data_IF_365854201300
#
_entry.id   IF_365854201300
#
_cell.length_a   1.000
_cell.length_b   1.000
_cell.length_c   1.000
_cell.angle_alpha   90.00
_cell.angle_beta   90.00
_cell.angle_gamma   90.00
#
_symmetry.space_group_name_H-M   'P 1'
#
loop_
_entity.id
_entity.type
_entity.pdbx_description
1 polymer ?
#
# COMPACT_ATOMS: atom_id res chain seq x y z
N UNK A 1 12.80 5.27 26.34
CA UNK A 1 12.69 5.16 25.39
C UNK A 1 13.97 6.10 24.07
N UNK A 2 14.31 5.10 23.51
CA UNK A 2 15.37 5.78 22.35
C UNK A 2 14.35 6.42 21.23
N UNK A 3 14.41 7.86 21.15
CA UNK A 3 13.91 8.53 20.13
C UNK A 3 13.88 7.14 18.57
N UNK A 4 12.42 6.64 18.15
CA UNK A 4 12.36 6.52 16.55
C UNK A 4 13.58 7.67 15.48
N UNK A 5 14.21 6.50 14.98
CA UNK A 5 15.09 7.50 13.76
C UNK A 5 14.15 7.24 12.01
N UNK A 6 13.54 8.40 11.62
CA UNK A 6 13.79 8.74 10.19
C UNK A 6 13.09 9.70 9.90
N UNK A 7 13.93 10.38 8.87
CA UNK A 7 13.73 11.55 8.23
C UNK A 7 12.86 12.25 7.42
N UNK A 8 11.46 11.72 7.75
CA UNK A 8 9.76 11.68 7.48
C UNK A 8 9.27 11.63 8.39
N UNK A 9 7.62 11.73 8.51
CA UNK A 9 6.78 11.37 9.19
C UNK A 9 6.70 9.99 9.09
N UNK A 10 6.16 9.55 10.50
CA UNK A 10 5.51 8.11 10.77
C UNK A 10 4.87 8.37 11.70
N UNK A 11 3.49 7.27 11.55
CA UNK A 11 3.07 6.50 12.90
C UNK A 11 3.84 5.28 13.85
N UNK A 12 3.41 5.54 15.01
CA UNK A 12 4.02 4.96 15.18
C UNK A 12 2.74 4.48 17.00
N UNK A 13 2.63 3.30 16.99
CA UNK A 13 1.92 2.82 18.06
C UNK A 13 2.71 1.85 19.51
N UNK A 14 3.23 2.02 20.09
CA UNK A 14 3.52 1.01 20.99
C UNK A 14 2.60 0.22 21.71
N UNK A 15 2.68 -0.84 21.60
CA UNK A 15 1.85 -2.18 22.36
C UNK A 15 2.46 -2.63 23.01
N UNK A 16 3.51 -2.21 23.75
CA UNK A 16 4.69 -2.63 25.04
C UNK A 16 5.15 -3.71 24.49
N UNK A 17 5.10 -4.64 23.21
CA UNK A 17 5.80 -5.34 22.62
C UNK A 17 6.78 -5.32 21.25
N UNK A 18 7.86 -5.15 21.56
CA UNK A 18 9.12 -5.02 21.11
C UNK A 18 9.44 -6.41 20.04
N UNK A 19 8.98 -7.56 20.27
CA UNK A 19 9.73 -9.06 20.17
C UNK A 19 9.00 -8.79 18.69
N UNK A 20 7.70 -8.46 18.07
CA UNK A 20 7.28 -8.42 16.88
C UNK A 20 6.76 -7.21 16.47
N UNK A 21 6.97 -6.70 15.02
CA UNK A 21 6.23 -5.58 14.47
C UNK A 21 5.81 -5.44 13.10
N UNK A 22 4.84 -4.48 13.44
CA UNK A 22 4.10 -4.81 12.15
C UNK A 22 4.60 -3.31 11.52
N UNK A 23 5.04 -3.18 10.19
CA UNK A 23 5.43 -1.89 9.06
C UNK A 23 4.37 -2.39 8.29
N UNK A 24 3.66 -0.72 8.42
CA UNK A 24 2.42 -0.83 7.01
C UNK A 24 3.55 0.44 5.87
N UNK A 25 3.19 -0.08 4.54
CA UNK A 25 3.67 0.98 3.52
C UNK A 25 2.37 1.40 2.55
N UNK A 26 2.15 2.12 2.70
CA UNK A 26 0.83 2.82 1.97
C UNK A 26 1.12 2.80 0.11
N UNK A 27 0.23 3.06 -0.29
CA UNK A 27 -0.22 3.13 -1.85
C UNK A 27 0.06 4.41 -2.20
N UNK A 28 -0.20 3.98 -3.44
CA UNK A 28 0.63 5.66 -4.70
C UNK A 28 -0.25 7.25 -3.84
N UNK A 29 0.46 8.24 -3.83
CA UNK A 29 0.14 9.51 -3.56
C UNK A 29 -1.25 9.23 -1.90
N UNK A 30 -0.75 8.41 -1.03
CA UNK A 30 -1.24 8.07 -0.09
C UNK A 30 0.01 8.74 1.48
N UNK A 31 -0.51 7.96 1.91
CA UNK A 31 -0.40 8.37 3.23
C UNK A 31 -0.06 7.37 4.70
N UNK A 32 0.80 7.73 5.78
CA UNK A 32 0.56 6.29 6.76
C UNK A 32 -0.87 6.40 7.73
N UNK A 33 -1.26 7.60 7.25
CA UNK A 33 -3.01 7.18 7.84
C UNK A 33 -3.53 6.60 7.12
N UNK A 34 -3.51 6.27 5.85
CA UNK A 34 -4.50 5.41 4.92
C UNK A 34 -4.67 4.39 5.93
N UNK A 35 -4.10 3.38 6.64
CA UNK A 35 -4.51 2.42 7.49
C UNK A 35 -4.92 2.66 9.18
N UNK A 36 -5.71 3.73 9.12
CA UNK A 36 -6.30 4.19 10.78
C UNK A 36 -6.52 3.14 11.49
N UNK A 37 -7.39 3.10 10.25
CA UNK A 37 -8.26 1.64 11.17
C UNK A 37 -7.52 0.49 11.70
N UNK A 38 -6.58 -0.03 11.10
CA UNK A 38 -5.59 -1.19 11.66
C UNK A 38 -4.77 -0.89 12.94
N UNK A 39 -4.13 0.20 12.89
CA UNK A 39 -3.85 0.82 14.21
C UNK A 39 -4.36 1.36 14.91
N UNK A 40 -5.71 1.70 14.79
CA UNK A 40 -6.54 2.00 16.21
C UNK A 40 -6.72 0.47 16.76
N UNK A 41 -7.19 -0.44 15.83
CA UNK A 41 -7.51 -2.11 16.32
C UNK A 41 -6.32 -2.85 16.77
N UNK A 42 -4.84 -2.83 16.67
CA UNK A 42 -4.39 -3.60 16.50
C UNK A 42 -3.60 -3.17 18.26
N UNK A 43 -3.15 -4.44 18.77
CA UNK A 43 -2.35 -4.11 19.94
C UNK A 43 -1.69 -5.40 20.62
N UNK A 44 -1.33 -6.65 19.73
CA UNK A 44 -0.39 -7.41 19.88
C UNK A 44 1.15 -7.55 19.53
N UNK A 45 1.11 -6.32 18.92
CA UNK A 45 2.53 -6.28 18.53
C UNK A 45 3.16 -4.46 18.09
N UNK A 46 4.25 -4.05 18.31
CA UNK A 46 4.94 -2.38 17.61
C UNK A 46 3.95 -2.83 16.63
N UNK A 47 2.91 -1.10 15.98
CA UNK A 47 3.26 -1.10 15.05
C UNK A 47 3.62 0.25 14.21
N UNK A 48 3.80 0.65 13.16
CA UNK A 48 4.32 1.75 12.84
C UNK A 48 4.13 1.53 11.02
N UNK A 49 3.86 2.71 10.51
CA UNK A 49 3.60 2.87 8.86
C UNK A 49 4.43 4.32 8.97
N UNK A 50 4.90 4.25 7.50
CA UNK A 50 6.09 5.09 7.21
C UNK A 50 5.77 6.01 5.90
N UNK A 51 6.20 7.75 5.93
CA UNK A 51 5.88 8.27 5.04
C UNK A 51 6.40 7.90 3.79
N UNK A 52 6.63 7.91 2.64
CA UNK A 52 7.72 7.92 1.65
C UNK A 52 7.62 9.63 0.77
N UNK A 53 8.84 10.07 0.35
CA UNK A 53 8.88 11.13 -0.18
C UNK A 53 8.08 11.25 -1.65
N UNK A 54 7.65 12.11 -1.76
CA UNK A 54 7.11 12.99 -3.19
C UNK A 54 5.71 12.45 -3.09
N UNK A 55 4.91 11.43 -1.96
CA UNK A 55 3.43 11.25 -1.92
C UNK A 55 2.60 12.45 -0.78
N UNK A 56 1.71 12.48 -1.13
CA UNK A 56 0.52 13.45 0.07
C UNK A 56 1.93 14.93 0.76
N UNK A 57 2.53 15.43 -0.57
CA UNK A 57 3.01 16.94 -0.44
C UNK A 57 4.16 16.48 0.14
N UNK A 58 4.50 15.45 0.59
CA UNK A 58 5.69 15.08 0.93
C UNK A 58 6.87 15.67 0.37
N UNK A 59 8.18 16.95 0.92
CA UNK A 59 9.35 17.05 0.11
C UNK A 59 10.11 16.07 0.26
N UNK A 60 10.83 15.87 -0.84
CA UNK A 60 12.02 14.76 -1.41
C UNK A 60 13.44 15.38 -0.32
N UNK A 61 13.25 14.98 0.24
CA UNK A 61 15.19 15.10 1.11
C UNK A 61 15.74 15.06 0.19
N UNK A 62 16.96 15.86 0.73
CA UNK A 62 19.17 15.28 0.19
C UNK A 62 18.66 14.26 -0.09
N UNK A 63 19.23 13.40 -1.22
CA UNK A 63 19.87 11.72 -1.67
C UNK A 63 18.42 10.74 -1.63
N UNK A 64 17.45 11.13 -1.79
CA UNK A 64 16.10 10.62 -2.10
C UNK A 64 15.86 10.44 -3.20
N UNK A 65 14.74 9.98 -3.44
CA UNK A 65 13.63 10.12 -4.83
C UNK A 65 12.68 9.37 -4.62
N UNK A 66 11.66 10.00 -5.53
CA UNK A 66 10.26 9.44 -5.37
C UNK A 66 10.28 8.29 -6.33
N UNK A 67 10.70 6.90 -5.94
CA UNK A 67 10.65 6.10 -6.72
C UNK A 67 10.56 4.33 -5.56
N UNK A 68 9.91 3.20 -6.01
CA UNK A 68 9.59 2.71 -5.13
C UNK A 68 10.54 2.10 -4.30
N UNK A 69 11.99 1.84 -5.21
CA UNK A 69 13.25 1.39 -4.86
C UNK A 69 13.79 2.14 -3.94
N UNK A 70 13.50 3.57 -4.00
CA UNK A 70 14.11 4.58 -3.05
C UNK A 70 13.23 4.22 -1.52
N UNK A 71 11.71 4.33 -1.74
CA UNK A 71 11.14 3.24 -0.37
C UNK A 71 11.61 2.29 -0.22
N UNK A 72 11.68 1.14 -0.75
CA UNK A 72 12.84 0.20 -0.34
C UNK A 72 14.04 0.11 0.71
N UNK A 73 14.72 1.09 0.24
CA UNK A 73 16.00 1.20 0.27
C UNK A 73 15.50 2.20 2.02
N UNK A 74 14.80 3.00 2.34
CA UNK A 74 14.22 3.74 3.56
C UNK A 74 13.31 3.09 4.20
N UNK A 75 12.68 2.23 4.04
CA UNK A 75 12.34 1.25 4.46
C UNK A 75 13.32 0.21 5.55
N UNK A 76 14.43 -0.80 4.93
CA UNK A 76 15.47 -1.14 5.43
C UNK A 76 16.04 -0.43 6.29
N UNK A 77 16.50 0.85 5.75
CA UNK A 77 17.32 1.74 6.46
C UNK A 77 16.62 2.10 7.84
N UNK A 78 15.41 2.24 8.00
CA UNK A 78 13.87 2.71 8.89
C UNK A 78 14.72 1.38 10.11
N UNK A 79 14.92 0.00 10.08
CA UNK A 79 14.63 -1.09 10.68
C UNK A 79 15.63 -1.13 11.04
N UNK A 80 16.78 -1.32 10.29
CA UNK A 80 18.24 -1.02 10.40
C UNK A 80 18.51 0.28 11.87
N UNK A 81 17.99 1.04 11.64
CA UNK A 81 18.29 1.95 12.52
C UNK A 81 17.73 2.27 13.72
N UNK A 82 16.75 1.59 13.86
CA UNK A 82 15.66 1.55 14.87
C UNK A 82 16.05 -0.19 15.45
N UNK A 83 16.85 -0.74 14.96
CA UNK A 83 17.29 -2.00 15.57
C UNK A 83 15.63 -3.26 15.54
N UNK A 84 14.68 -2.99 14.85
CA UNK A 84 13.98 -3.71 14.57
C UNK A 84 14.23 -5.21 14.40
N UNK A 85 13.11 -5.99 14.75
CA UNK A 85 13.40 -7.54 14.83
C UNK A 85 11.63 -8.09 14.16
N UNK A 86 11.59 -9.39 13.62
CA UNK A 86 10.78 -9.87 13.54
C UNK A 86 9.73 -9.14 13.26
N UNK A 87 10.16 -9.07 11.51
CA UNK A 87 9.00 -7.63 11.03
C UNK A 87 8.07 -8.79 10.23
N UNK A 88 6.67 -8.17 10.56
CA UNK A 88 5.93 -8.37 9.24
C UNK A 88 5.85 -7.04 8.29
N UNK A 89 5.49 -7.17 7.09
CA UNK A 89 5.12 -6.03 6.15
C UNK A 89 3.77 -6.35 5.51
N UNK A 90 3.12 -5.44 5.74
CA UNK A 90 1.87 -5.10 5.42
C UNK A 90 2.00 -3.90 4.39
N UNK A 91 1.52 -4.41 2.73
CA UNK A 91 1.92 -3.37 1.59
C UNK A 91 0.22 -3.42 1.08
N UNK A 92 0.26 -1.69 1.08
CA UNK A 92 -1.29 -1.83 -0.19
C UNK A 92 -0.48 -1.55 -1.41
N UNK A 93 -1.35 -1.11 -2.51
CA UNK A 93 -1.49 -0.70 -3.69
C UNK A 93 0.54 -1.23 -3.85
N UNK A 94 0.57 0.34 -4.40
CA UNK A 94 2.53 0.92 -4.65
C UNK A 94 3.28 0.27 -3.33
N UNK A 95 2.90 0.00 -2.40
CA UNK A 95 3.09 -0.48 -0.72
C UNK A 95 3.65 -1.83 -1.26
N UNK A 96 2.65 -2.84 -1.80
CA UNK A 96 3.21 -3.92 -1.78
C UNK A 96 4.40 -4.21 -3.20
N UNK A 97 4.64 -2.90 -3.95
CA UNK A 97 5.59 -3.18 -4.70
C UNK A 97 7.25 -2.73 -3.55
N UNK A 98 6.85 -1.99 -2.93
CA UNK A 98 7.96 -1.53 -1.79
C UNK A 98 8.36 -2.39 -0.85
N UNK A 99 7.55 -3.57 -0.60
CA UNK A 99 7.63 -4.45 0.59
C UNK A 99 8.77 -5.57 -0.13
N UNK A 100 7.57 -6.00 -1.71
CA UNK A 100 8.47 -7.10 -2.38
C UNK A 100 10.20 -6.91 -2.59
N UNK A 101 10.40 -5.56 -3.17
CA UNK A 101 11.87 -5.04 -2.94
C UNK A 101 12.60 -5.14 -2.12
N UNK A 102 12.42 -4.43 -1.16
CA UNK A 102 12.70 -4.48 0.37
C UNK A 102 12.98 -6.10 0.88
N UNK A 103 11.75 -7.38 0.70
CA UNK A 103 12.46 -8.43 1.26
C UNK A 103 13.53 -8.54 -0.14
N UNK A 104 13.51 -8.68 -1.00
CA UNK A 104 14.73 -9.39 -2.34
C UNK A 104 15.63 -8.20 -1.89
N UNK A 105 15.79 -7.24 -1.40
CA UNK A 105 17.25 -6.89 -1.05
C UNK A 105 17.81 -7.07 0.46
N UNK A 106 17.16 -7.74 1.55
CA UNK A 106 17.43 -8.54 3.06
C UNK A 106 16.28 -9.35 3.10
N UNK A 107 15.97 -10.40 2.82
CA UNK A 107 15.14 -11.56 3.30
C UNK A 107 14.90 -11.87 4.70
N UNK A 108 16.31 -11.91 5.01
CA UNK A 108 16.61 -12.53 6.82
C UNK A 108 15.86 -11.30 7.81
N UNK A 109 15.27 -9.92 7.91
CA UNK A 109 14.25 -9.18 8.28
C UNK A 109 13.21 -9.37 8.59
N UNK A 110 12.77 -10.32 7.82
CA UNK A 110 11.22 -10.52 7.76
C UNK A 110 10.69 -12.28 7.49
N UNK A 111 9.11 -11.97 8.50
CA UNK A 111 8.81 -13.10 9.13
C UNK A 111 7.41 -13.54 8.16
N UNK A 112 7.03 -12.25 7.94
CA UNK A 112 5.68 -12.97 7.02
C UNK A 112 5.31 -11.59 6.05
N UNK A 113 4.64 -11.85 4.69
CA UNK A 113 4.41 -10.43 3.93
C UNK A 113 3.04 -10.67 3.80
N UNK A 114 1.84 -9.40 3.73
CA UNK A 114 0.54 -8.87 3.66
C UNK A 114 0.71 -8.21 2.55
N UNK A 115 -0.01 -8.79 1.17
CA UNK A 115 -0.39 -7.98 0.20
C UNK A 115 -1.65 -7.37 -0.14
N UNK A 116 -1.74 -6.59 -0.30
CA UNK A 116 -3.10 -5.56 -0.13
C UNK A 116 -3.51 -4.86 -1.21
N UNK A 117 -4.12 -5.81 -2.52
CA UNK A 117 -4.45 -4.82 -3.80
C UNK A 117 -2.98 -4.30 -4.18
N UNK A 118 -1.98 -4.89 -4.18
CA UNK A 118 -0.50 -4.72 -4.62
C UNK A 118 -0.15 -4.22 -6.18
N UNK A 119 0.72 -3.59 -6.40
CA UNK A 119 0.58 -3.47 -7.85
C UNK A 119 1.98 -4.64 -7.96
N UNK A 120 1.73 -5.15 -9.22
CA UNK A 120 2.33 -6.00 -9.84
C UNK A 120 2.68 -5.71 -11.86
N UNK A 121 2.97 -7.39 -12.04
CA UNK A 121 2.78 -7.18 -13.94
C UNK A 121 2.01 -7.41 -14.76
N UNK A 122 0.47 -8.21 -13.58
CA UNK A 122 -0.73 -7.89 -13.76
C UNK A 122 -1.65 -7.11 -13.87
N UNK A 123 -0.80 -5.73 -13.29
CA UNK A 123 -1.31 -4.02 -13.38
C UNK A 123 -1.65 -3.81 -14.65
N UNK A 124 -0.55 -4.34 -15.25
CA UNK A 124 -0.20 -3.78 -17.00
C UNK A 124 -1.94 -3.72 -17.81
N UNK A 125 -2.86 -4.95 -17.20
CA UNK A 125 -4.09 -4.74 -17.76
C UNK A 125 -5.18 -3.86 -17.63
N UNK A 126 -4.95 -2.56 -16.42
CA UNK A 126 -5.69 -1.62 -15.77
C UNK A 126 -4.70 -0.51 -15.96
N UNK A 127 -4.12 -0.07 -17.23
CA UNK A 127 -2.74 0.96 -17.05
C UNK A 127 -3.67 1.94 -17.48
N UNK A 128 -4.54 1.71 -18.88
CA UNK A 128 -5.43 2.68 -18.92
C UNK A 128 -7.06 3.37 -18.22
N UNK A 129 -7.09 2.28 -17.43
CA UNK A 129 -7.79 2.59 -16.07
C UNK A 129 -6.87 3.58 -15.16
N UNK A 130 -5.40 3.18 -14.75
CA UNK A 130 -5.15 4.36 -14.12
C UNK A 130 -4.89 5.32 -14.39
N UNK A 131 -4.29 5.48 -15.49
CA UNK A 131 -4.17 6.75 -16.13
C UNK A 131 -4.76 7.88 -16.14
N UNK A 132 -6.48 7.24 -16.43
CA UNK A 132 -7.47 8.30 -16.60
C UNK A 132 -7.97 8.47 -15.00
N UNK A 133 -8.50 7.38 -14.22
CA UNK A 133 -8.63 8.07 -12.59
C UNK A 133 -7.88 8.46 -11.90
N UNK A 134 -6.71 8.01 -11.99
CA UNK A 134 -5.38 8.60 -10.30
C UNK A 134 -5.11 10.02 -11.05
N UNK A 135 -5.36 10.66 -12.02
CA UNK A 135 -4.84 12.25 -12.17
C UNK A 135 -6.05 13.08 -12.72
N UNK A 136 -7.09 13.35 -11.53
CA UNK A 136 -8.21 13.86 -11.59
C UNK A 136 -7.81 15.44 -12.04
N UNK A 137 -8.34 15.93 -13.10
CA UNK A 137 -8.54 17.56 -13.56
C UNK A 137 -9.52 18.51 -12.78
N UNK A 138 -10.13 17.85 -12.63
CA UNK A 138 -11.68 18.42 -12.16
C UNK A 138 -12.17 17.47 -11.01
N UNK A 139 -13.09 17.97 -10.32
CA UNK A 139 -14.20 17.48 -9.12
C UNK A 139 -14.63 16.40 -9.36
N UNK A 140 -14.75 16.19 -11.23
CA UNK A 140 -16.17 15.11 -11.60
C UNK A 140 -14.91 13.62 -12.16
N UNK A 141 -13.98 13.98 -12.40
CA UNK A 141 -13.14 13.02 -12.19
C UNK A 141 -12.32 12.72 -11.19
N UNK A 142 -12.70 13.24 -10.15
CA UNK A 142 -11.48 12.79 -8.75
C UNK A 142 -12.89 11.94 -8.18
N UNK A 143 -14.18 12.34 -8.66
CA UNK A 143 -15.34 11.01 -8.13
C UNK A 143 -15.36 9.62 -8.91
N UNK A 144 -14.83 9.98 -9.96
CA UNK A 144 -14.41 8.79 -10.73
C UNK A 144 -13.12 7.94 -10.19
N UNK A 145 -12.61 8.80 -9.55
CA UNK A 145 -11.22 8.15 -8.60
C UNK A 145 -12.12 7.89 -7.39
N UNK A 146 -12.54 7.84 -6.96
CA UNK A 146 -13.60 7.45 -5.96
C UNK A 146 -14.05 6.24 -6.53
N UNK A 147 -14.65 6.23 -7.77
CA UNK A 147 -15.33 4.49 -8.27
C UNK A 147 -14.15 3.76 -8.28
N UNK A 148 -13.09 4.16 -8.62
CA UNK A 148 -12.00 3.11 -8.82
C UNK A 148 -11.58 2.40 -7.85
N UNK A 149 -11.54 2.99 -6.29
CA UNK A 149 -11.10 2.71 -5.12
C UNK A 149 -12.25 1.98 -4.89
N UNK A 150 -13.22 2.00 -4.40
CA UNK A 150 -14.64 1.87 -3.39
C UNK A 150 -15.41 0.84 -4.78
N UNK A 151 -16.07 -0.11 -3.96
CA UNK A 151 -17.09 -1.04 -4.48
C UNK A 151 -18.46 -0.19 -4.23
N UNK A 152 -18.82 0.44 -3.20
CA UNK A 152 -20.25 1.30 -3.23
C UNK A 152 -19.50 2.78 -2.73
N UNK A 153 -19.18 3.80 -3.79
CA UNK A 153 -19.02 5.11 -3.11
C UNK A 153 -19.84 5.59 -2.96
N UNK A 154 -21.48 4.97 -2.77
CA UNK A 154 -22.59 5.89 -2.13
C UNK A 154 -22.60 6.68 -0.84
N UNK A 155 -21.98 5.54 -0.09
CA UNK A 155 -21.42 6.07 1.76
C UNK A 155 -20.73 7.72 1.30
N UNK A 156 -20.37 8.13 0.20
CA UNK A 156 -19.50 9.50 0.38
C UNK A 156 -20.25 10.17 -0.59
N UNK A 157 -20.86 10.03 -1.75
CA UNK A 157 -21.35 11.12 -2.67
C UNK A 157 -23.04 10.86 -2.30
N UNK A 158 -23.65 10.16 -1.15
CA UNK A 158 -24.80 10.61 -0.62
C UNK A 158 -24.27 12.04 0.46
N UNK A 159 -23.39 11.57 1.32
CA UNK A 159 -23.06 12.90 2.01
C UNK A 159 -22.71 14.38 1.67
N UNK A 160 -23.90 14.84 1.96
CA UNK A 160 -23.92 16.41 0.71
C UNK A 160 -23.11 17.27 1.59
N UNK A 161 -22.12 16.85 2.84
CA UNK A 161 -21.31 18.09 3.59
C UNK A 161 -20.45 17.31 3.23
N UNK A 162 -19.88 16.15 3.05
CA UNK A 162 -18.56 15.77 2.59
C UNK A 162 -18.31 16.09 1.19
N UNK A 163 -19.62 15.62 0.32
CA UNK A 163 -19.54 15.66 -0.83
C UNK A 163 -18.71 17.83 -1.02
N UNK A 164 -19.92 18.68 -0.26
CA UNK A 164 -19.13 19.99 -0.62
C UNK A 164 -17.81 20.50 -0.08
N UNK A 165 -17.39 19.69 1.27
CA UNK A 165 -15.94 19.79 2.03
C UNK A 165 -15.15 19.77 1.08
N UNK A 166 -15.08 18.47 0.27
CA UNK A 166 -14.18 17.72 -0.55
C UNK A 166 -14.32 18.86 -1.73
N UNK A 167 -15.71 18.88 -2.44
CA UNK A 167 -15.44 20.17 -3.55
C UNK A 167 -14.54 21.31 -3.49
N UNK A 168 -14.93 22.02 -2.41
CA UNK A 168 -14.05 23.35 -1.79
C UNK A 168 -12.79 22.71 -1.71
N UNK A 169 -12.17 21.49 -1.37
CA UNK A 169 -10.86 21.38 -0.88
C UNK A 169 -10.19 21.10 -2.10
N UNK A 170 -10.76 20.23 -3.05
CA UNK A 170 -10.06 19.90 -3.62
C UNK A 170 -8.86 20.71 -4.88
N UNK A 171 -7.52 19.94 -5.17
CA UNK A 171 -6.63 20.15 -5.83
C UNK A 171 -6.18 19.86 -6.86
N UNK A 172 -6.36 20.42 -8.07
CA UNK A 172 -6.23 19.16 -9.13
C UNK A 172 -4.67 19.02 -8.81
N UNK A 173 -3.52 20.10 -8.73
CA UNK A 173 -2.07 19.77 -8.57
C UNK A 173 -1.87 18.72 -7.60
N UNK A 174 -2.54 18.39 -6.16
CA UNK A 174 -2.17 17.05 -5.56
C UNK A 174 -2.09 16.16 -6.21
N UNK A 175 -2.95 15.51 -7.77
CA UNK A 175 -3.09 14.74 -8.00
C UNK A 175 -2.21 14.78 -9.05
N UNK A 176 -1.57 16.12 -10.01
CA UNK A 176 -0.78 16.27 -11.22
C UNK A 176 0.19 17.30 -11.43
N UNK A 177 1.07 17.08 -9.81
CA UNK A 177 1.98 17.44 -9.80
C UNK A 177 3.31 17.01 -10.70
N UNK A 178 4.60 17.17 -10.48
CA UNK A 178 5.35 16.83 -11.64
C UNK A 178 6.34 15.47 -10.73
N UNK A 179 5.85 15.60 -9.74
CA UNK A 179 6.96 14.63 -8.76
C UNK A 179 5.76 13.06 -8.81
N UNK A 180 4.03 13.42 -8.78
CA UNK A 180 3.38 12.78 -8.69
C UNK A 180 3.13 11.72 -10.06
N UNK A 181 3.21 12.39 -11.27
CA UNK A 181 3.14 12.30 -12.76
C UNK A 181 4.03 11.37 -13.09
N UNK A 182 5.55 11.61 -12.49
CA UNK A 182 6.66 11.03 -12.82
C UNK A 182 6.43 9.24 -12.12
N UNK A 183 6.12 9.38 -10.86
CA UNK A 183 6.14 8.22 -10.35
C UNK A 183 4.76 7.27 -10.32
N UNK A 184 3.69 8.10 -11.05
CA UNK A 184 2.77 7.12 -11.65
C UNK A 184 2.91 6.43 -13.04
N UNK A 185 3.65 7.37 -13.73
CA UNK A 185 4.04 6.87 -14.83
C UNK A 185 5.16 5.60 -14.94
N UNK A 186 6.06 5.87 -14.03
CA UNK A 186 6.79 4.93 -13.66
C UNK A 186 6.56 3.17 -13.00
N UNK A 187 5.24 3.38 -12.25
CA UNK A 187 4.28 2.65 -11.86
C UNK A 187 3.59 1.56 -12.91
N UNK A 188 3.88 1.69 -14.26
CA UNK A 188 3.22 1.09 -15.09
C UNK A 188 4.15 0.69 -16.16
N UNK A 189 5.33 1.20 -15.71
CA UNK A 189 6.74 1.18 -16.63
C UNK A 189 7.19 -0.36 -16.87
N UNK A 190 7.24 -1.44 -18.21
CA UNK A 190 7.85 -2.50 -18.04
C UNK A 190 9.05 -2.22 -17.29
N UNK A 191 9.93 -1.69 -16.93
CA UNK A 191 11.02 -1.41 -16.25
C UNK A 191 10.78 -1.93 -14.64
N UNK A 192 9.87 -1.72 -14.14
CA UNK A 192 9.35 -1.41 -12.72
C UNK A 192 8.71 -3.05 -12.71
N UNK A 193 7.78 -3.06 -13.49
CA UNK A 193 7.20 -4.67 -13.47
C UNK A 193 7.82 -5.69 -13.28
N UNK A 194 8.84 -5.65 -14.36
CA UNK A 194 10.28 -6.86 -14.56
C UNK A 194 11.27 -6.96 -12.92
N UNK A 195 11.54 -5.65 -12.53
CA UNK A 195 11.78 -5.58 -11.42
C UNK A 195 10.75 -6.06 -10.32
N UNK A 196 9.53 -5.78 -10.02
CA UNK A 196 8.43 -6.30 -9.55
C UNK A 196 8.59 -8.20 -9.31
N UNK A 197 8.52 -8.67 -10.59
CA UNK A 197 8.10 -10.34 -10.94
C UNK A 197 9.55 -10.65 -10.41
N UNK A 198 10.67 -10.00 -10.76
CA UNK A 198 12.41 -10.30 -9.92
C UNK A 198 11.97 -11.12 -8.08
N UNK A 199 11.58 -9.62 -7.67
CA UNK A 199 11.33 -9.68 -6.54
C UNK A 199 10.23 -10.57 -5.60
N UNK A 200 8.61 -10.88 -6.54
CA UNK A 200 7.83 -11.61 -6.22
C UNK A 200 8.25 -13.17 -6.16
N UNK A 201 9.04 -13.91 -7.00
CA UNK A 201 10.08 -15.28 -7.40
C UNK A 201 10.71 -15.06 -6.21
N UNK A 202 11.42 -14.41 -5.51
CA UNK A 202 12.26 -14.08 -4.50
C UNK A 202 11.60 -14.93 -3.42
N UNK A 203 10.06 -14.16 -3.34
CA UNK A 203 8.86 -14.65 -1.88
C UNK A 203 9.14 -16.00 -1.67
N UNK A 204 10.03 -16.73 -0.16
CA UNK A 204 9.76 -17.87 0.17
C UNK A 204 9.34 -18.25 1.97
N UNK A 205 9.35 -17.02 2.18
CA UNK A 205 8.29 -16.67 3.44
C UNK A 205 6.67 -16.81 3.30
N UNK A 206 6.34 -16.92 4.68
CA UNK A 206 4.84 -16.68 4.42
C UNK A 206 4.18 -15.71 3.81
N UNK A 207 3.42 -16.00 2.49
CA UNK A 207 2.34 -14.69 2.07
C UNK A 207 1.10 -14.64 2.34
N UNK A 208 0.45 -13.91 1.98
CA UNK A 208 -1.45 -13.19 2.30
C UNK A 208 -1.32 -12.61 0.94
N UNK A 209 -2.12 -12.65 0.30
CA UNK A 209 -2.75 -11.59 -0.86
C UNK A 209 -4.36 -11.17 -0.80
N UNK A 210 -4.61 -10.30 -0.40
CA UNK A 210 -6.01 -9.93 -0.37
C UNK A 210 -6.49 -9.10 -1.04
N UNK A 211 -7.22 -9.32 -2.44
CA UNK A 211 -7.89 -8.24 -2.98
C UNK A 211 -9.19 -8.34 -3.00
N UNK A 212 -9.64 -7.01 -3.56
CA UNK A 212 -11.74 -6.44 -3.57
C UNK A 212 -11.96 -7.78 -4.50
N UNK A 213 -13.07 -7.68 -4.74
CA UNK A 213 -14.08 -8.52 -5.90
C UNK A 213 -14.44 -7.23 -7.19
N UNK A 214 -14.18 -5.79 -6.76
CA UNK A 214 -14.54 -5.48 -8.13
C UNK A 214 -13.07 -4.22 -7.57
N UNK A 215 -12.53 -4.12 -8.07
CA UNK A 215 -11.25 -3.59 -7.75
C UNK A 215 -11.12 -2.23 -9.05
N UNK A 216 -11.07 -1.28 -9.02
CA UNK A 216 -11.08 -0.50 -10.36
C UNK A 216 -9.08 -0.56 -11.13
N UNK A 217 -8.73 -0.80 -10.25
CA UNK A 217 -6.90 -0.34 -10.01
C UNK A 217 -6.20 -1.80 -10.00
N UNK A 218 -6.79 -3.22 -9.79
CA UNK A 218 -6.14 -4.10 -9.95
C UNK A 218 -6.98 -5.11 -10.37
N UNK A 219 -6.95 -5.99 -11.59
CA UNK A 219 -7.40 -6.97 -12.10
C UNK A 219 -7.55 -7.68 -11.08
N UNK A 220 -8.39 -8.13 -10.68
CA UNK A 220 -8.66 -9.50 -9.25
C UNK A 220 -8.21 -10.85 -10.22
N UNK A 221 -8.48 -11.28 -10.97
CA UNK A 221 -8.28 -12.44 -11.22
C UNK A 221 -7.03 -12.87 -11.91
N UNK A 222 -6.45 -11.81 -12.64
CA UNK A 222 -5.23 -11.61 -12.82
C UNK A 222 -3.87 -12.07 -12.19
N UNK A 223 -4.42 -10.80 -11.33
CA UNK A 223 -3.63 -10.50 -9.91
C UNK A 223 -3.39 -11.93 -9.22
N UNK A 224 -4.48 -12.40 -8.85
CA UNK A 224 -4.76 -13.65 -8.06
C UNK A 224 -4.10 -15.02 -8.80
N UNK A 225 -3.47 -15.54 -10.19
CA UNK A 225 -3.14 -16.00 -10.68
C UNK A 225 -1.76 -15.85 -10.60
N UNK A 226 -1.50 -14.66 -11.06
CA UNK A 226 0.16 -13.92 -11.28
C UNK A 226 0.78 -14.00 -9.63
N UNK A 227 0.07 -14.04 -8.72
CA UNK A 227 0.99 -14.31 -7.40
C UNK A 227 0.87 -15.72 -6.99
N UNK A 228 -0.47 -16.93 -7.78
CA UNK A 228 -0.09 -17.93 -7.31
C UNK A 228 1.40 -18.51 -7.93
N UNK A 229 1.36 -17.91 -8.84
CA UNK A 229 2.47 -18.57 -10.12
C UNK A 229 4.16 -18.20 -9.65
N UNK A 230 3.98 -16.71 -9.15
CA UNK A 230 5.61 -16.17 -8.69
C UNK A 230 5.38 -16.16 -7.10
N UNK A 231 4.91 -16.60 -6.51
CA UNK A 231 5.42 -16.49 -4.50
C UNK A 231 4.71 -17.82 -3.96
N UNK A 232 6.05 -18.54 -3.84
CA UNK A 232 5.94 -19.95 -3.53
C UNK A 232 4.63 -20.62 -2.58
N UNK A 233 5.05 -19.71 -1.03
CA UNK A 233 4.24 -19.65 -0.29
C UNK A 233 3.14 -18.47 0.26
N UNK A 234 1.95 -18.51 -0.86
CA UNK A 234 0.89 -17.31 -0.82
C UNK A 234 -0.22 -17.76 -0.84
N UNK A 235 -0.87 -17.87 0.32
CA UNK A 235 -2.35 -18.02 0.80
C UNK A 235 -3.21 -16.36 0.17
N UNK A 236 -3.87 -17.01 -1.06
CA UNK A 236 -4.40 -15.79 -1.69
C UNK A 236 -5.55 -16.25 -1.48
N UNK A 237 -6.65 -15.09 -1.92
CA UNK A 237 -8.25 -14.61 -1.99
C UNK A 237 -8.41 -13.34 -2.04
N UNK A 238 -9.69 -13.04 -2.16
CA UNK A 238 -10.21 -11.98 -2.69
C UNK A 238 -11.57 -11.84 -1.62
N UNK A 239 -11.62 -10.30 -1.12
CA UNK A 239 -13.23 -9.85 -0.47
C UNK A 239 -14.14 -9.61 -1.26
N UNK A 240 -15.89 -10.66 -1.06
CA UNK A 240 -17.17 -10.00 -2.08
C UNK A 240 -17.42 -8.47 -1.24
N UNK A 241 -17.99 -7.81 -2.39
CA UNK A 241 -18.08 -6.62 -2.26
C UNK A 241 -17.62 -5.05 -2.08
N UNK A 242 -15.98 -5.54 -2.17
CA UNK A 242 -14.87 -4.50 -1.81
C UNK A 242 -14.27 -4.61 -3.04
N UNK A 243 -13.96 -2.63 -3.15
CA UNK A 243 -12.51 -2.66 -3.85
C UNK A 243 -11.20 -2.63 -3.61
N UNK A 244 -10.44 -1.70 -3.90
CA UNK A 244 -9.06 -1.49 -3.31
C UNK A 244 -9.11 -1.30 -2.16
N UNK A 245 -9.72 -0.56 -1.09
CA UNK A 245 -10.06 -0.39 0.17
C UNK A 245 -11.12 -1.60 0.76
N UNK A 246 -10.30 -2.50 0.60
CA UNK A 246 -11.42 -3.66 1.39
C UNK A 246 -11.24 -3.54 2.92
N UNK A 247 -10.24 -2.97 3.82
CA UNK A 247 -10.11 -2.95 4.57
C UNK A 247 -10.96 -1.70 5.34
N UNK A 248 -11.50 -0.93 4.65
CA UNK A 248 -12.18 0.28 4.64
C UNK A 248 -13.86 -0.28 5.09
N UNK A 249 -14.03 -1.32 3.29
CA UNK A 249 -15.48 -1.43 2.84
C UNK A 249 -16.03 -2.47 4.18
N UNK A 250 -15.11 -3.69 4.63
CA UNK A 250 -15.61 -4.76 5.44
C UNK A 250 -14.29 -5.39 5.80
N UNK A 251 -14.37 -4.22 7.17
CA UNK A 251 -13.44 -4.58 8.26
C UNK A 251 -13.19 -5.68 9.11
N UNK A 252 -14.39 -6.29 9.30
CA UNK A 252 -15.15 -7.94 10.25
C UNK A 252 -14.46 -8.53 9.39
N UNK A 253 -14.63 -8.74 8.72
CA UNK A 253 -14.10 -9.97 7.36
C UNK A 253 -12.35 -9.54 7.21
N UNK A 254 -12.16 -8.34 6.71
CA UNK A 254 -11.08 -8.05 6.75
C UNK A 254 -9.77 -8.48 7.88
N UNK A 255 -9.94 -8.05 9.02
CA UNK A 255 -9.12 -8.33 10.50
C UNK A 255 -9.18 -9.37 10.17
N UNK A 256 -9.98 -10.33 10.51
CA UNK A 256 -10.60 -11.43 10.58
C UNK A 256 -9.61 -13.10 9.84
N UNK A 257 -9.63 -12.29 8.68
CA UNK A 257 -8.74 -12.96 7.58
C UNK A 257 -7.07 -12.90 8.06
N UNK A 258 -6.57 -11.55 8.42
CA UNK A 258 -5.49 -10.63 8.59
C UNK A 258 -5.15 -11.68 10.19
N UNK A 259 -5.64 -11.90 11.35
CA UNK A 259 -5.44 -12.38 12.43
C UNK A 259 -5.00 -14.07 12.14
N UNK A 260 -6.36 -14.62 10.98
CA UNK A 260 -5.39 -15.95 11.20
C UNK A 260 -4.23 -16.34 10.51
N UNK A 261 -4.19 -15.11 9.59
CA UNK A 261 -2.64 -15.50 9.29
C UNK A 261 -1.54 -15.28 9.69
N UNK A 262 -1.52 -14.14 10.70
CA UNK A 262 -0.81 -13.81 11.77
C UNK A 262 -0.63 -15.02 12.81
N UNK A 263 -1.53 -15.53 13.49
CA UNK A 263 -1.45 -16.68 14.19
C UNK A 263 -0.88 -18.42 13.67
N UNK A 264 -1.11 -18.07 12.32
CA UNK A 264 -0.77 -19.44 11.67
C UNK A 264 1.03 -19.47 11.31
#
# INVERSE_FOLDING_TARGET
MSSIIYKYDYVFKDNNNSEENIIFCHGFNSSPNSFKIFENYWTKSNYYSLQFPGNNHTEIKEGDDATVECYSDLLIKFIEDNKLRNIILIGHSMGGGTISLAYQKKPELFKKLIYLAPTNKSSQSVTEAFLRDYFPKNFEEFIGFFKSLYYDVSKFTSNESWMRLVKNTFDPYDFNNPTITKLGQYLISNEFHDKLELALKSVNIPALLILGEDDGVVDRDLCLEYFKENVKNVKALWMPKTGHMMFEEDWDNFIKIVEEFLNS
#
